data_IF_847646821115
#
_entry.id   IF_847646821115
#
_cell.length_a   1.000
_cell.length_b   1.000
_cell.length_c   1.000
_cell.angle_alpha   90.00
_cell.angle_beta   90.00
_cell.angle_gamma   90.00
#
_symmetry.space_group_name_H-M   'P 1'
#
loop_
_entity.id
_entity.type
_entity.pdbx_description
1 polymer ?
#
# COMPACT_ATOMS: atom_id res chain seq x y z
N UNK A 1 -27.74 -37.39 48.24
CA UNK A 1 -27.80 -38.40 48.32
C UNK A 1 -28.64 -39.03 46.80
N UNK A 2 -27.77 -39.28 45.86
CA UNK A 2 -27.91 -39.57 44.41
C UNK A 2 -27.78 -40.81 44.46
N UNK A 3 -28.63 -42.47 43.99
CA UNK A 3 -27.97 -44.08 43.71
C UNK A 3 -27.05 -43.75 42.68
N UNK A 4 -26.10 -44.63 42.93
CA UNK A 4 -24.56 -45.05 42.31
C UNK A 4 -25.28 -45.83 40.76
N UNK A 5 -26.23 -45.99 40.59
CA UNK A 5 -26.78 -46.91 39.30
C UNK A 5 -26.27 -46.32 37.48
N UNK A 6 -26.54 -44.88 37.64
CA UNK A 6 -25.97 -44.23 36.25
C UNK A 6 -24.36 -44.38 35.42
N UNK A 7 -23.62 -44.48 36.57
CA UNK A 7 -22.18 -44.88 35.86
C UNK A 7 -21.98 -46.48 35.29
N UNK A 8 -22.17 -47.13 35.17
CA UNK A 8 -22.18 -48.77 34.79
C UNK A 8 -22.59 -48.69 33.42
N UNK A 9 -23.61 -47.95 32.95
CA UNK A 9 -24.61 -48.58 31.60
C UNK A 9 -24.06 -47.32 30.23
N UNK A 10 -22.89 -46.50 30.89
CA UNK A 10 -22.13 -45.51 29.95
C UNK A 10 -21.22 -46.55 29.66
N UNK A 11 -20.61 -46.95 30.86
CA UNK A 11 -19.09 -47.98 30.43
C UNK A 11 -19.48 -49.09 29.33
N UNK A 12 -20.79 -49.72 29.21
CA UNK A 12 -20.82 -50.85 28.22
C UNK A 12 -21.44 -50.38 27.26
N UNK A 13 -21.82 -49.62 26.51
CA UNK A 13 -22.16 -48.50 25.65
C UNK A 13 -21.09 -48.55 24.50
N UNK A 14 -19.61 -48.09 25.27
CA UNK A 14 -18.56 -47.76 24.94
C UNK A 14 -17.46 -48.88 24.30
N UNK A 15 -17.76 -49.85 24.66
CA UNK A 15 -16.98 -51.60 24.39
C UNK A 15 -17.58 -51.77 23.30
N UNK A 16 -19.22 -52.00 23.07
CA UNK A 16 -19.70 -52.72 22.34
C UNK A 16 -19.93 -51.57 20.49
N UNK A 17 -19.60 -51.01 20.54
CA UNK A 17 -19.22 -50.20 19.70
C UNK A 17 -17.61 -50.10 18.89
N UNK A 18 -16.73 -51.46 19.01
CA UNK A 18 -15.77 -51.33 18.70
C UNK A 18 -16.00 -52.61 17.54
N UNK A 19 -16.20 -52.82 16.82
CA UNK A 19 -16.46 -54.18 15.66
C UNK A 19 -17.35 -53.72 14.35
N UNK A 20 -16.19 -53.17 13.89
CA UNK A 20 -16.71 -53.24 12.21
C UNK A 20 -15.09 -53.86 11.85
N UNK A 21 -14.68 -54.81 11.05
CA UNK A 21 -13.67 -54.89 10.37
C UNK A 21 -13.50 -54.64 9.39
N UNK A 22 -12.60 -54.32 8.66
CA UNK A 22 -11.82 -53.79 7.48
C UNK A 22 -11.90 -52.58 7.57
N UNK A 23 -11.03 -51.59 8.24
CA UNK A 23 -10.46 -50.25 8.13
C UNK A 23 -8.96 -50.53 8.28
N UNK A 24 -8.16 -50.64 7.66
CA UNK A 24 -6.74 -50.59 7.13
C UNK A 24 -5.85 -49.01 7.80
N UNK A 25 -5.92 -49.35 9.32
CA UNK A 25 -5.00 -48.64 10.10
C UNK A 25 -4.08 -47.24 8.90
N UNK A 26 -4.45 -46.18 9.39
CA UNK A 26 -3.32 -45.43 8.44
C UNK A 26 -2.38 -45.23 9.47
N UNK A 27 -1.28 -44.85 9.69
CA UNK A 27 0.12 -44.75 10.11
C UNK A 27 -0.53 -43.38 10.48
N UNK A 28 -0.02 -42.79 12.05
CA UNK A 28 -0.41 -41.26 12.53
C UNK A 28 0.42 -40.55 11.42
N UNK A 29 0.48 -39.05 11.00
CA UNK A 29 1.05 -38.67 10.49
C UNK A 29 1.99 -38.12 10.29
N UNK A 30 3.57 -38.41 9.92
CA UNK A 30 4.35 -38.64 10.88
C UNK A 30 4.91 -36.84 10.83
N UNK A 31 5.89 -36.32 11.47
CA UNK A 31 6.67 -34.72 11.37
C UNK A 31 6.62 -34.48 9.99
N UNK A 32 7.39 -35.09 9.16
CA UNK A 32 7.01 -34.93 7.56
C UNK A 32 6.22 -34.72 7.08
N UNK A 33 5.13 -35.50 7.36
CA UNK A 33 4.08 -35.04 6.82
C UNK A 33 2.97 -33.99 6.94
N UNK A 34 3.23 -33.48 8.18
CA UNK A 34 2.93 -31.69 8.28
C UNK A 34 3.75 -30.57 7.84
N UNK A 35 5.02 -30.87 7.21
CA UNK A 35 5.28 -30.15 5.95
C UNK A 35 4.27 -29.96 5.02
N UNK A 36 3.45 -28.81 5.03
CA UNK A 36 2.48 -28.30 4.41
C UNK A 36 3.99 -27.59 2.65
N UNK A 37 4.04 -29.06 2.46
CA UNK A 37 5.06 -28.38 0.59
C UNK A 37 4.46 -27.38 0.06
N UNK A 38 5.05 -25.92 0.73
CA UNK A 38 4.39 -25.02 -0.15
C UNK A 38 4.82 -24.88 -1.78
N UNK A 39 4.04 -25.20 -2.77
CA UNK A 39 4.31 -25.52 -3.80
C UNK A 39 4.77 -23.71 -4.17
N UNK A 40 6.33 -23.78 -4.64
CA UNK A 40 6.93 -22.73 -5.49
C UNK A 40 6.48 -21.71 -6.23
N UNK A 41 5.41 -22.50 -7.10
CA UNK A 41 4.74 -21.93 -7.97
C UNK A 41 3.67 -20.70 -7.53
N UNK A 42 3.04 -20.79 -5.96
CA UNK A 42 2.57 -19.79 -5.26
C UNK A 42 3.48 -18.02 -5.05
N UNK A 43 4.61 -18.31 -4.87
CA UNK A 43 5.66 -17.49 -4.84
C UNK A 43 5.65 -16.26 -5.70
N UNK A 44 5.72 -17.09 -6.74
CA UNK A 44 5.96 -16.51 -7.93
C UNK A 44 4.81 -15.28 -8.47
N UNK A 45 3.15 -16.20 -7.93
CA UNK A 45 2.24 -15.11 -8.68
C UNK A 45 2.11 -14.14 -7.52
N UNK A 46 2.47 -14.06 -6.10
CA UNK A 46 2.29 -13.56 -5.32
C UNK A 46 3.56 -11.98 -5.81
N UNK A 47 4.33 -12.44 -6.19
CA UNK A 47 5.23 -11.11 -6.77
C UNK A 47 4.80 -10.60 -7.86
N UNK A 48 4.31 -11.85 -8.80
CA UNK A 48 4.04 -10.76 -10.09
C UNK A 48 2.55 -9.54 -9.91
N UNK A 49 1.56 -10.19 -8.78
CA UNK A 49 0.67 -9.36 -7.94
C UNK A 49 0.91 -7.86 -7.57
N UNK A 50 2.13 -7.88 -7.15
CA UNK A 50 2.63 -7.11 -6.27
C UNK A 50 3.44 -5.91 -7.22
N UNK A 51 4.09 -6.98 -8.03
CA UNK A 51 4.72 -6.05 -9.11
C UNK A 51 3.60 -5.27 -10.14
N UNK A 52 2.30 -6.22 -10.23
CA UNK A 52 1.34 -5.80 -11.53
C UNK A 52 0.50 -3.98 -10.79
N UNK A 53 -0.07 -4.57 -8.70
CA UNK A 53 -0.50 -3.79 -8.53
C UNK A 53 -0.12 -2.19 -8.12
N UNK A 54 1.33 -2.89 -7.24
CA UNK A 54 2.19 -1.24 -7.19
C UNK A 54 2.31 -0.81 -8.32
N UNK A 55 2.94 -1.48 -9.39
CA UNK A 55 3.69 -0.95 -10.51
C UNK A 55 2.42 -0.16 -11.57
N UNK A 56 1.26 -0.85 -11.46
CA UNK A 56 0.18 -0.21 -12.11
C UNK A 56 -0.08 1.58 -11.01
N UNK A 57 -0.08 1.49 -9.81
CA UNK A 57 -0.55 2.38 -8.90
C UNK A 57 0.60 3.56 -9.59
N UNK A 58 2.18 3.45 -9.47
CA UNK A 58 2.64 3.80 -9.78
C UNK A 58 2.81 4.61 -11.57
N UNK A 59 2.93 3.78 -12.55
CA UNK A 59 2.39 3.80 -13.79
C UNK A 59 1.63 4.80 -14.07
N UNK A 60 0.12 4.70 -13.50
CA UNK A 60 -0.87 5.12 -14.17
C UNK A 60 -0.51 6.97 -13.40
N UNK A 61 -0.02 7.21 -12.36
CA UNK A 61 0.13 8.68 -12.09
C UNK A 61 1.38 9.75 -13.24
N UNK A 62 2.30 8.52 -13.29
CA UNK A 62 3.59 8.78 -14.03
C UNK A 62 3.31 9.47 -15.62
N UNK A 63 2.02 8.45 -15.67
CA UNK A 63 1.32 8.51 -17.14
C UNK A 63 0.95 9.86 -17.32
N UNK A 64 -0.14 9.99 -16.35
CA UNK A 64 -0.92 11.73 -15.86
C UNK A 64 -0.03 12.49 -16.27
N UNK A 65 1.02 12.72 -15.55
CA UNK A 65 1.95 13.82 -15.23
C UNK A 65 3.19 13.64 -16.53
N UNK A 66 3.49 13.06 -17.25
CA UNK A 66 3.72 12.65 -18.51
C UNK A 66 3.04 13.59 -20.03
N UNK A 67 1.79 12.59 -20.05
CA UNK A 67 1.23 12.97 -21.28
C UNK A 67 -0.07 13.78 -21.26
N UNK A 68 -0.98 13.78 -19.71
CA UNK A 68 -2.21 14.51 -19.59
C UNK A 68 -1.93 16.30 -18.87
N UNK A 69 -0.83 16.05 -18.13
CA UNK A 69 -0.21 17.58 -17.67
C UNK A 69 -0.27 18.65 -18.93
N UNK A 70 0.62 18.06 -19.79
CA UNK A 70 1.09 18.99 -20.68
C UNK A 70 -0.26 19.47 -21.80
N UNK A 71 -1.23 18.77 -21.72
CA UNK A 71 -2.38 19.47 -22.46
C UNK A 71 -3.54 20.21 -21.40
N UNK A 72 -3.74 19.73 -20.52
CA UNK A 72 -4.13 20.54 -19.03
C UNK A 72 -4.23 21.42 -18.48
N UNK A 73 -2.61 21.88 -18.29
CA UNK A 73 -1.98 22.18 -17.05
C UNK A 73 -0.58 23.77 -17.64
N UNK A 74 -0.28 23.17 -19.08
CA UNK A 74 0.85 24.25 -19.18
C UNK A 74 0.82 25.57 -19.02
N UNK A 75 1.92 26.16 -18.48
CA UNK A 75 1.65 27.66 -17.92
C UNK A 75 1.24 28.04 -16.90
N UNK A 76 0.35 27.02 -15.91
CA UNK A 76 -0.40 27.12 -14.80
C UNK A 76 0.35 26.52 -13.63
N UNK A 77 1.42 25.92 -14.18
CA UNK A 77 2.40 25.70 -12.86
C UNK A 77 2.08 27.07 -11.42
N UNK A 78 2.45 26.39 -10.41
CA UNK A 78 3.04 27.51 -9.01
C UNK A 78 4.72 27.16 -8.93
N UNK A 79 4.81 28.42 -8.40
CA UNK A 79 6.09 28.72 -7.85
C UNK A 79 6.70 27.67 -6.67
N UNK A 80 6.70 26.46 -7.19
CA UNK A 80 6.66 25.80 -5.82
C UNK A 80 7.83 25.70 -5.05
N UNK A 81 9.10 26.43 -5.46
CA UNK A 81 10.16 26.95 -4.90
C UNK A 81 10.08 27.50 -4.39
N UNK A 82 9.70 29.02 -4.63
CA UNK A 82 9.13 30.63 -3.97
C UNK A 82 8.23 30.07 -2.63
N UNK A 83 7.60 28.70 -3.09
CA UNK A 83 6.35 28.77 -1.75
C UNK A 83 6.99 27.92 -0.97
N UNK A 84 7.69 26.56 -1.37
CA UNK A 84 9.06 26.35 -0.54
C UNK A 84 10.08 26.88 0.28
N UNK A 85 10.77 27.80 -0.38
CA UNK A 85 10.81 29.06 0.73
C UNK A 85 10.48 29.68 1.90
N UNK A 86 9.30 30.19 1.73
CA UNK A 86 8.48 30.57 2.41
C UNK A 86 7.74 30.00 3.46
N UNK A 87 7.74 28.74 3.19
CA UNK A 87 7.49 27.89 4.15
C UNK A 87 8.51 27.47 5.29
N UNK A 88 9.85 27.40 4.53
CA UNK A 88 11.23 26.98 5.35
C UNK A 88 12.23 27.70 4.56
N UNK A 89 12.57 28.77 5.34
CA UNK A 89 13.59 29.83 5.01
C UNK A 89 14.95 29.01 4.54
N UNK A 90 15.49 28.05 5.53
CA UNK A 90 16.68 27.49 5.56
C UNK A 90 17.12 26.83 4.42
N UNK A 91 15.52 26.80 3.55
CA UNK A 91 16.16 26.11 2.24
C UNK A 91 16.82 26.63 1.32
N UNK A 92 16.81 28.01 1.40
CA UNK A 92 17.37 29.04 0.23
C UNK A 92 18.49 28.58 -0.15
N UNK A 93 19.56 28.27 0.54
CA UNK A 93 20.90 27.62 0.36
C UNK A 93 21.06 26.31 -0.86
N UNK A 94 20.02 25.42 -0.82
CA UNK A 94 19.78 24.31 -1.80
C UNK A 94 18.65 24.97 -3.29
N UNK A 95 17.85 25.57 -2.84
CA UNK A 95 16.75 26.17 -3.93
C UNK A 95 16.39 27.45 -4.48
N UNK A 96 17.26 28.30 -3.75
CA UNK A 96 17.42 29.45 -4.10
C UNK A 96 17.66 29.92 -5.92
N UNK A 97 18.54 29.37 -6.51
CA UNK A 97 18.78 28.96 -7.73
C UNK A 97 17.89 28.66 -8.61
N UNK A 98 16.96 27.88 -7.91
CA UNK A 98 15.42 27.16 -8.79
C UNK A 98 14.33 27.93 -8.50
N UNK A 99 14.26 28.66 -7.59
CA UNK A 99 13.57 29.85 -7.27
C UNK A 99 13.76 30.95 -8.13
N UNK A 100 14.74 31.42 -8.37
CA UNK A 100 15.30 32.63 -8.86
C UNK A 100 15.56 32.09 -10.51
N UNK A 101 15.54 31.12 -11.14
CA UNK A 101 15.25 30.88 -12.52
C UNK A 101 13.83 30.15 -13.08
N UNK A 102 12.77 30.08 -11.71
CA UNK A 102 11.47 29.94 -12.63
C UNK A 102 10.66 31.52 -12.11
N UNK A 103 11.90 32.72 -11.58
CA UNK A 103 11.04 33.98 -11.47
C UNK A 103 10.69 34.24 -12.92
N UNK A 104 9.47 34.76 -13.10
CA UNK A 104 8.54 35.56 -13.90
C UNK A 104 8.52 37.01 -14.28
N UNK A 105 9.06 37.92 -13.32
CA UNK A 105 9.24 38.83 -12.84
C UNK A 105 10.06 40.10 -13.67
N UNK A 106 9.30 41.15 -15.05
CA UNK A 106 9.54 41.44 -15.60
C UNK A 106 10.78 40.73 -17.03
N UNK A 107 10.27 39.73 -16.88
CA UNK A 107 10.26 38.94 -18.47
C UNK A 107 10.05 39.16 -19.64
N UNK A 108 10.14 39.63 -20.42
CA UNK A 108 9.17 39.57 -22.13
C UNK A 108 9.90 38.55 -22.86
N UNK A 109 8.76 38.10 -23.73
CA UNK A 109 9.10 36.80 -24.85
C UNK A 109 9.68 36.14 -24.82
N UNK A 110 10.69 35.89 -25.24
CA UNK A 110 11.23 34.22 -25.16
C UNK A 110 11.92 33.77 -23.88
N UNK A 111 12.19 34.68 -23.27
CA UNK A 111 12.49 34.76 -21.86
C UNK A 111 10.94 34.28 -20.55
N UNK A 112 10.35 34.94 -20.83
CA UNK A 112 9.03 34.65 -20.27
C UNK A 112 8.56 32.67 -20.76
N UNK A 113 8.49 32.92 -21.97
CA UNK A 113 8.27 31.14 -22.37
C UNK A 113 9.18 30.56 -21.64
N UNK A 114 10.85 30.55 -21.88
CA UNK A 114 11.33 29.93 -20.99
C UNK A 114 11.70 29.48 -19.63
N UNK A 115 10.94 30.74 -18.88
CA UNK A 115 10.29 30.61 -16.77
C UNK A 115 9.29 29.74 -16.76
N UNK A 116 8.34 29.75 -17.93
CA UNK A 116 6.86 29.01 -17.87
C UNK A 116 7.69 27.07 -17.62
N UNK A 117 8.38 27.39 -18.66
CA UNK A 117 8.62 25.75 -18.96
C UNK A 117 9.81 25.20 -18.09
N UNK A 118 10.39 25.76 -17.18
CA UNK A 118 11.36 25.56 -16.02
C UNK A 118 10.26 25.51 -14.75
N UNK A 119 8.99 26.02 -14.56
CA UNK A 119 8.50 26.26 -13.65
C UNK A 119 7.35 25.05 -13.78
N UNK A 120 6.79 24.87 -14.94
CA UNK A 120 6.21 23.52 -14.84
C UNK A 120 6.95 22.26 -15.02
N UNK A 121 8.26 21.99 -14.89
CA UNK A 121 9.12 21.03 -14.82
C UNK A 121 9.43 20.69 -13.34
N UNK A 122 9.88 21.71 -12.45
CA UNK A 122 9.64 21.64 -11.23
C UNK A 122 8.62 21.43 -10.62
N UNK A 123 7.38 21.82 -10.97
CA UNK A 123 6.12 21.34 -10.68
C UNK A 123 5.90 19.88 -10.60
N UNK A 124 6.37 19.04 -11.99
CA UNK A 124 5.94 18.02 -12.39
C UNK A 124 7.12 16.74 -11.34
N UNK A 125 7.95 17.61 -11.33
CA UNK A 125 9.21 16.92 -10.62
C UNK A 125 9.09 16.93 -9.47
N UNK A 126 8.67 17.60 -8.12
CA UNK A 126 8.17 17.90 -7.07
C UNK A 126 6.65 16.61 -6.79
N UNK A 127 5.57 17.18 -7.85
CA UNK A 127 4.24 16.00 -7.62
C UNK A 127 4.72 14.75 -7.96
N UNK A 128 5.90 14.42 -8.47
CA UNK A 128 6.58 13.03 -8.96
C UNK A 128 7.03 12.81 -7.97
N UNK A 129 8.26 13.44 -7.10
CA UNK A 129 8.79 12.99 -6.38
C UNK A 129 8.37 12.81 -4.97
N UNK A 130 7.03 13.74 -4.60
CA UNK A 130 6.36 12.93 -3.24
C UNK A 130 5.62 12.12 -3.24
N UNK A 131 4.86 12.16 -4.63
CA UNK A 131 4.35 10.84 -4.79
C UNK A 131 5.06 9.67 -4.93
N UNK A 132 6.58 9.71 -5.63
CA UNK A 132 7.09 8.30 -5.53
C UNK A 132 7.73 7.88 -4.31
N UNK A 133 7.99 8.83 -3.65
CA UNK A 133 8.15 8.79 -1.71
C UNK A 133 7.34 8.19 -1.36
N UNK A 134 6.46 8.69 -1.43
CA UNK A 134 4.93 8.23 -0.75
C UNK A 134 4.81 6.80 -1.29
N UNK A 135 4.96 6.52 -2.61
CA UNK A 135 4.63 5.19 -2.99
C UNK A 135 5.72 3.72 -2.55
N UNK A 136 6.95 4.24 -2.22
CA UNK A 136 8.04 3.76 -1.83
C UNK A 136 8.04 3.34 -0.41
N UNK A 137 7.07 4.41 0.69
CA UNK A 137 7.40 4.32 2.06
C UNK A 137 6.11 3.51 2.04
N UNK A 138 5.31 3.43 1.76
CA UNK A 138 3.88 2.60 1.40
C UNK A 138 4.34 1.04 0.68
N UNK A 139 5.13 1.04 -0.04
CA UNK A 139 5.76 -0.36 -0.40
C UNK A 139 6.72 -0.98 0.41
N UNK A 140 7.26 -0.32 0.76
CA UNK A 140 8.36 -0.92 2.12
C UNK A 140 7.74 -0.77 3.58
N UNK A 141 6.37 -0.31 3.93
CA UNK A 141 5.99 -0.51 4.75
C UNK A 141 5.34 -2.00 4.88
N UNK A 142 4.79 -1.66 4.10
CA UNK A 142 3.67 -3.02 3.55
C UNK A 142 4.97 -4.43 3.57
N UNK A 143 6.11 -4.43 2.92
CA UNK A 143 7.02 -5.62 2.68
C UNK A 143 7.67 -5.98 4.31
N UNK A 144 8.03 -4.62 5.06
CA UNK A 144 8.47 -4.84 6.58
C UNK A 144 7.23 -5.65 7.15
N UNK A 145 6.07 -5.18 7.12
CA UNK A 145 4.84 -5.88 7.94
C UNK A 145 5.11 -7.21 7.63
N UNK A 146 4.85 -7.55 5.97
CA UNK A 146 4.78 -8.87 5.64
C UNK A 146 6.17 -9.55 6.09
N UNK A 147 7.63 -9.20 6.48
CA UNK A 147 8.45 -9.86 6.42
C UNK A 147 8.16 -10.41 8.18
N UNK A 148 7.01 -8.74 9.25
CA UNK A 148 7.01 -9.68 10.67
C UNK A 148 6.25 -10.79 11.47
N UNK A 149 5.12 -11.29 10.08
CA UNK A 149 4.39 -12.05 10.04
C UNK A 149 4.39 -13.29 9.63
N UNK A 150 5.87 -13.74 8.79
CA UNK A 150 6.52 -14.95 7.95
C UNK A 150 6.13 -15.98 8.82
N UNK A 151 5.80 -15.85 10.04
CA UNK A 151 5.72 -17.07 11.00
C UNK A 151 3.95 -17.75 11.27
N UNK A 152 3.11 -18.31 11.04
CA UNK A 152 2.32 -18.58 11.65
C UNK A 152 2.12 -19.17 12.95
N UNK A 153 2.01 -18.04 14.14
CA UNK A 153 2.08 -18.74 15.80
C UNK A 153 -0.02 -18.85 15.56
N UNK A 154 -0.13 -19.90 15.40
CA UNK A 154 -1.61 -20.78 16.17
C UNK A 154 -1.78 -20.23 17.44
N UNK A 155 -1.93 -19.15 17.44
CA UNK A 155 -3.08 -19.07 18.62
C UNK A 155 -4.14 -17.61 18.61
N UNK A 156 -5.28 -18.04 19.17
CA UNK A 156 -6.26 -16.93 19.24
C UNK A 156 -5.82 -15.51 19.59
N UNK A 157 -4.67 -15.51 20.37
CA UNK A 157 -4.62 -13.62 20.44
C UNK A 157 -3.70 -13.22 20.00
N UNK A 158 -2.67 -14.29 19.18
CA UNK A 158 -1.75 -13.90 17.65
C UNK A 158 -2.93 -13.41 16.50
N UNK A 159 -3.81 -14.03 16.54
CA UNK A 159 -4.51 -13.36 15.16
C UNK A 159 -5.29 -11.87 15.63
N UNK A 160 -6.36 -11.79 17.15
CA UNK A 160 -6.42 -10.32 17.38
C UNK A 160 -5.02 -9.61 16.74
N UNK A 161 -4.06 -9.46 17.37
CA UNK A 161 -2.79 -8.85 17.13
C UNK A 161 -2.21 -8.80 15.57
N UNK A 162 -2.89 -10.10 15.29
CA UNK A 162 -2.22 -9.31 13.42
C UNK A 162 -3.58 -8.29 12.93
N UNK A 163 -4.76 -8.72 13.46
CA UNK A 163 -5.58 -7.91 12.87
C UNK A 163 -5.79 -6.13 13.36
N UNK A 164 -4.99 -5.96 14.32
CA UNK A 164 -4.93 -4.41 14.90
C UNK A 164 -3.83 -4.11 14.19
N UNK A 165 -2.48 -4.92 13.97
CA UNK A 165 -1.69 -4.80 12.94
C UNK A 165 -1.68 -4.48 11.61
N UNK A 166 -2.25 -5.28 11.15
CA UNK A 166 -3.27 -4.84 9.84
C UNK A 166 -3.85 -3.31 9.71
N UNK A 167 -4.92 -3.00 11.04
CA UNK A 167 -5.67 -1.67 10.78
C UNK A 167 -4.69 -0.68 10.83
N UNK A 168 -3.60 -1.04 11.31
CA UNK A 168 -2.39 0.27 11.99
C UNK A 168 -1.85 0.53 11.11
N UNK A 169 -1.27 -0.45 9.97
CA UNK A 169 -0.42 -0.67 8.69
C UNK A 169 -1.38 0.47 7.70
N UNK A 170 -2.77 0.09 7.49
CA UNK A 170 -3.60 0.22 6.45
C UNK A 170 -3.96 2.15 6.82
N UNK A 171 -3.52 1.95 8.61
CA UNK A 171 -3.77 3.71 8.48
C UNK A 171 -2.78 4.70 8.58
N UNK A 172 -1.35 3.85 8.88
CA UNK A 172 -0.17 4.76 8.45
C UNK A 172 -0.27 5.07 6.44
N UNK A 173 -0.26 4.18 6.01
CA UNK A 173 -0.02 4.27 4.36
C UNK A 173 -1.40 5.19 4.26
N UNK A 174 -2.55 5.63 4.66
CA UNK A 174 -3.54 6.30 4.75
C UNK A 174 -3.06 7.52 5.00
N UNK A 175 -2.49 7.92 6.16
CA UNK A 175 -1.92 8.81 6.60
C UNK A 175 -0.57 9.34 5.94
N UNK A 176 0.11 8.83 5.42
CA UNK A 176 1.24 8.87 4.65
C UNK A 176 0.68 9.47 3.12
N UNK A 177 -0.40 8.86 2.91
CA UNK A 177 -0.63 9.42 1.35
C UNK A 177 -1.88 10.52 1.52
N UNK A 178 -2.16 10.44 2.16
CA UNK A 178 -3.32 11.91 2.89
C UNK A 178 -2.29 13.00 3.19
N UNK A 179 -0.99 13.21 3.70
CA UNK A 179 -0.38 14.02 3.68
C UNK A 179 0.68 14.60 2.82
N UNK A 180 1.04 13.15 1.89
CA UNK A 180 1.59 13.50 0.63
C UNK A 180 0.77 14.92 -0.33
N UNK A 181 -0.51 13.94 -0.34
CA UNK A 181 -1.91 14.86 -1.25
C UNK A 181 -1.99 16.44 -0.31
N UNK A 182 -1.74 16.29 0.55
CA UNK A 182 -2.29 17.68 1.48
C UNK A 182 -0.78 18.36 1.18
N UNK A 183 0.66 17.82 1.15
CA UNK A 183 1.97 18.85 0.92
C UNK A 183 1.70 19.42 -0.35
N UNK A 184 1.08 18.69 -1.90
CA UNK A 184 1.07 18.81 -2.91
C UNK A 184 -0.18 19.73 -3.28
N UNK A 185 -1.00 19.86 -2.51
CA UNK A 185 -2.59 21.11 -2.66
C UNK A 185 -1.80 22.14 -1.92
N UNK A 186 -1.02 22.22 -0.83
CA UNK A 186 -0.65 23.56 0.13
C UNK A 186 0.45 24.26 -1.01
N UNK A 187 1.30 23.42 -1.37
CA UNK A 187 2.44 24.03 -1.80
C UNK A 187 2.27 24.63 -3.13
N UNK A 188 0.99 23.81 -3.89
CA UNK A 188 1.23 24.25 -4.98
C UNK A 188 -0.87 24.02 -5.98
N UNK A 189 -1.20 23.05 -6.28
CA UNK A 189 -2.69 23.11 -6.58
C UNK A 189 -3.24 24.31 -5.93
N UNK A 190 -3.44 24.68 -4.95
CA UNK A 190 -4.16 25.47 -4.31
C UNK A 190 -4.30 26.93 -4.91
N UNK A 191 -2.81 27.32 -5.77
CA UNK A 191 -2.95 28.59 -6.57
C UNK A 191 -3.32 28.56 -7.86
N UNK A 192 -3.44 27.02 -8.05
CA UNK A 192 -3.73 26.91 -9.42
C UNK A 192 -5.18 27.52 -9.51
N UNK A 193 -5.21 28.25 -11.22
CA UNK A 193 -7.20 28.90 -10.75
C UNK A 193 -7.58 28.28 -11.84
N UNK A 194 -8.59 27.89 -11.90
CA UNK A 194 -10.14 27.39 -12.87
C UNK A 194 -9.56 25.73 -13.00
N UNK A 195 -9.85 25.12 -11.63
CA UNK A 195 -9.19 23.60 -11.67
C UNK A 195 -10.68 22.74 -12.35
N UNK A 196 -10.57 22.14 -13.04
CA UNK A 196 -11.26 20.80 -13.60
C UNK A 196 -11.50 19.83 -13.15
N UNK A 197 -12.38 18.77 -13.21
CA UNK A 197 -12.37 17.52 -12.22
C UNK A 197 -10.84 16.99 -12.91
N UNK A 198 -10.47 16.62 -13.99
CA UNK A 198 -9.39 16.13 -14.45
C UNK A 198 -7.93 16.60 -13.88
N UNK A 199 -7.81 17.92 -13.34
CA UNK A 199 -6.41 18.08 -13.00
C UNK A 199 -6.51 17.40 -11.38
N UNK A 200 -7.47 17.58 -10.32
CA UNK A 200 -7.58 16.71 -9.19
C UNK A 200 -7.71 15.45 -9.52
N UNK A 201 -7.83 14.66 -10.50
CA UNK A 201 -7.92 13.21 -10.75
C UNK A 201 -6.13 13.18 -11.04
N UNK A 202 -5.76 14.08 -12.02
CA UNK A 202 -4.15 14.11 -12.34
C UNK A 202 -3.21 14.16 -10.62
N UNK A 203 -3.70 14.77 -9.77
CA UNK A 203 -2.83 15.18 -8.57
C UNK A 203 -3.13 14.25 -7.34
N UNK A 204 -4.43 13.71 -7.39
CA UNK A 204 -4.68 12.72 -5.98
C UNK A 204 -4.73 11.27 -6.64
N UNK A 205 -5.42 11.08 -8.14
CA UNK A 205 -5.49 9.77 -8.13
C UNK A 205 -4.19 8.69 -7.77
N UNK A 206 -2.84 9.20 -7.82
CA UNK A 206 -1.35 8.40 -7.35
C UNK A 206 -1.93 8.17 -6.15
N UNK A 207 -2.14 8.66 -5.22
CA UNK A 207 -2.40 9.09 -3.82
C UNK A 207 -3.48 7.98 -3.30
N UNK A 208 -4.37 8.28 -3.93
CA UNK A 208 -5.23 6.98 -4.15
C UNK A 208 -4.99 5.44 -4.38
N UNK A 209 -4.44 5.43 -5.61
CA UNK A 209 -4.26 4.42 -5.86
C UNK A 209 -2.83 3.61 -5.24
N UNK A 210 -2.24 4.27 -4.70
CA UNK A 210 -1.09 3.34 -3.18
C UNK A 210 -1.91 2.63 -2.45
N UNK A 211 -3.33 3.70 -1.59
CA UNK A 211 -3.91 2.94 -0.68
C UNK A 211 -4.56 1.69 -1.43
N UNK A 212 -5.19 1.64 -2.50
CA UNK A 212 -6.28 0.55 -2.64
C UNK A 212 -4.81 -0.62 -3.45
N UNK A 213 -4.18 -0.31 -4.02
CA UNK A 213 -2.60 -1.11 -4.21
C UNK A 213 -2.42 -1.67 -3.03
N UNK A 214 -2.21 -1.13 -1.89
CA UNK A 214 -1.67 -1.83 0.02
C UNK A 214 -3.19 -3.16 0.43
N UNK A 215 -4.35 -1.88 0.24
CA UNK A 215 -4.81 -3.13 0.63
C UNK A 215 -5.19 -4.21 -0.37
N UNK A 216 -5.34 -4.79 -1.48
CA UNK A 216 -5.56 -5.54 -2.37
C UNK A 216 -4.34 -6.44 -2.18
N UNK A 217 -2.96 -5.82 -1.78
CA UNK A 217 -1.71 -6.52 -1.45
C UNK A 217 -1.45 -7.35 -0.14
N UNK A 218 -2.46 -6.52 0.89
CA UNK A 218 -2.75 -7.06 2.25
C UNK A 218 -3.77 -8.09 2.18
N UNK A 219 -4.95 -8.17 1.29
CA UNK A 219 -6.06 -9.28 1.42
C UNK A 219 -5.34 -10.56 0.66
N UNK A 220 -3.86 -10.53 0.38
CA UNK A 220 -3.31 -11.58 -0.90
C UNK A 220 -2.54 -12.08 0.22
N UNK A 221 -2.11 -11.01 1.71
CA UNK A 221 -1.49 -11.52 1.94
C UNK A 221 -1.83 -11.86 3.77
N UNK A 222 -2.96 -11.59 3.92
CA UNK A 222 -3.87 -11.72 5.10
C UNK A 222 -3.44 -13.14 5.80
N UNK A 223 -3.68 -13.40 7.55
CA UNK A 223 -4.19 -14.76 8.51
C UNK A 223 -5.07 -14.84 7.49
N UNK A 224 -5.34 -16.33 7.44
CA UNK A 224 -6.56 -16.77 6.81
C UNK A 224 -7.83 -16.67 7.91
N UNK A 225 -7.76 -16.31 8.92
CA UNK A 225 -8.77 -15.91 10.17
C UNK A 225 -9.19 -14.31 9.90
N UNK A 226 -8.74 -13.83 8.76
CA UNK A 226 -9.10 -11.86 8.14
C UNK A 226 -9.15 -12.49 6.64
N UNK A 227 -8.89 -13.33 6.08
CA UNK A 227 -9.05 -13.59 4.10
C UNK A 227 -10.51 -14.88 4.58
N UNK A 228 -10.89 -15.49 5.28
CA UNK A 228 -11.79 -15.90 4.99
C UNK A 228 -11.31 -17.31 5.05
N UNK A 229 -12.38 -18.49 4.92
CA UNK A 229 -12.32 -19.81 5.06
C UNK A 229 -11.51 -20.27 4.15
N UNK A 230 -11.10 -19.57 2.86
CA UNK A 230 -10.11 -19.56 1.50
C UNK A 230 -9.42 -18.78 1.74
N UNK A 231 -9.03 -18.09 2.29
CA UNK A 231 -8.14 -17.10 2.01
C UNK A 231 -6.58 -17.51 2.19
N UNK A 232 -6.43 -17.53 0.81
CA UNK A 232 -4.67 -18.07 0.50
C UNK A 232 -3.99 -17.40 1.17
N UNK A 233 -3.38 -18.15 2.20
CA UNK A 233 -2.12 -17.64 2.79
C UNK A 233 -1.01 -17.99 1.71
N UNK A 234 -0.64 -17.04 1.02
CA UNK A 234 0.21 -17.03 -0.15
C UNK A 234 1.61 -16.88 0.31
N UNK A 235 2.51 -17.83 0.94
CA UNK A 235 3.95 -17.84 1.24
C UNK A 235 4.38 -17.32 0.35
N UNK A 236 4.95 -15.97 0.24
CA UNK A 236 6.26 -15.92 -0.36
C UNK A 236 8.05 -16.70 -0.25
#
# INVERSE_FOLDING_TARGET
MVPPQRASQWREQQQMGSASPLGRATPPPTKRDMQVKVKYSNKTRVFLCYILVFGMALALPIAMLVWVYPYTLVGTAPDVAENLLQTLPGLRRWLGATADAASIHGLSGTALGLALVARDLHWRVFVGSVFLLCWLLSLILQLLWRRSYRRPLMASRSTRRAVRSFRLMMLLIFVLNFLGGALVYFLGIRFISEKTFWDWALFAAGFFLNIVAAWICFRLAAPPAISGKHGFFIRL
#
